data_IF_801366958738
#
_entry.id   IF_801366958738
#
_cell.length_a   1.000
_cell.length_b   1.000
_cell.length_c   1.000
_cell.angle_alpha   90.00
_cell.angle_beta   90.00
_cell.angle_gamma   90.00
#
_symmetry.space_group_name_H-M   'P 1'
#
loop_
_entity.id
_entity.type
_entity.pdbx_description
1 polymer ?
#
# COMPACT_ATOMS: atom_id res chain seq x y z
N UNK A 1 17.73 2.70 -21.38
CA UNK A 1 18.41 4.15 -20.98
C UNK A 1 17.71 5.04 -19.90
N UNK A 2 16.94 5.90 -20.79
CA UNK A 2 16.25 6.77 -20.54
C UNK A 2 14.87 6.98 -20.21
N UNK A 3 14.53 5.80 -21.04
CA UNK A 3 12.80 5.19 -21.00
C UNK A 3 13.05 4.63 -19.56
N UNK A 4 13.40 4.20 -19.09
CA UNK A 4 13.92 2.62 -17.83
C UNK A 4 13.86 3.96 -16.75
N UNK A 5 14.92 4.54 -16.73
CA UNK A 5 14.86 5.54 -15.59
C UNK A 5 13.76 6.73 -15.48
N UNK A 6 13.11 6.82 -16.76
CA UNK A 6 11.38 7.77 -16.42
C UNK A 6 10.91 6.88 -15.79
N UNK A 7 10.81 5.75 -16.43
CA UNK A 7 9.30 4.83 -15.14
C UNK A 7 9.64 4.67 -13.77
N UNK A 8 11.17 4.36 -13.82
CA UNK A 8 11.54 4.22 -11.87
C UNK A 8 11.35 5.80 -11.77
N UNK A 9 11.65 7.10 -11.96
CA UNK A 9 11.27 8.44 -11.46
C UNK A 9 9.82 8.23 -11.33
N UNK A 10 8.96 8.50 -12.28
CA UNK A 10 7.29 8.25 -12.20
C UNK A 10 6.62 7.33 -11.23
N UNK A 11 6.78 6.08 -11.07
CA UNK A 11 6.60 5.15 -10.00
C UNK A 11 6.99 5.75 -8.55
N UNK A 12 8.20 6.32 -8.14
CA UNK A 12 9.04 6.89 -7.21
C UNK A 12 8.33 7.94 -6.75
N UNK A 13 7.68 8.83 -7.63
CA UNK A 13 6.87 10.03 -7.66
C UNK A 13 5.31 10.10 -7.02
N UNK A 14 4.88 8.84 -7.74
CA UNK A 14 3.52 8.17 -7.21
C UNK A 14 3.44 7.62 -6.04
N UNK A 15 4.38 7.11 -5.37
CA UNK A 15 4.65 6.62 -4.31
C UNK A 15 4.97 7.48 -3.05
N UNK A 16 5.55 8.76 -3.17
CA UNK A 16 5.77 9.94 -2.37
C UNK A 16 4.97 10.58 -2.41
N UNK A 17 3.94 11.01 -3.78
CA UNK A 17 2.43 11.73 -3.45
C UNK A 17 1.80 10.88 -2.68
N UNK A 18 1.29 9.37 -3.24
CA UNK A 18 0.69 8.75 -2.37
C UNK A 18 1.17 8.91 -0.78
N UNK A 19 2.55 8.63 -0.31
CA UNK A 19 2.08 9.11 1.37
C UNK A 19 1.94 9.73 1.58
N UNK A 20 2.32 10.81 0.68
CA UNK A 20 2.30 12.43 1.34
C UNK A 20 0.56 13.00 1.43
N UNK A 21 -0.29 12.12 0.61
CA UNK A 21 -1.73 12.28 0.67
C UNK A 21 -2.04 11.29 2.37
N UNK A 22 -2.24 10.20 2.24
CA UNK A 22 -1.84 9.52 3.21
C UNK A 22 -1.57 10.20 4.75
N UNK A 23 -0.38 10.84 4.97
CA UNK A 23 -0.28 11.39 5.90
C UNK A 23 -0.74 12.46 6.47
N UNK A 24 -1.31 13.64 5.22
CA UNK A 24 -2.10 14.51 5.49
C UNK A 24 -3.35 14.23 5.44
N UNK A 25 -4.00 13.15 5.49
CA UNK A 25 -5.53 12.65 5.29
C UNK A 25 -5.44 12.00 7.13
N UNK A 26 -4.00 11.50 7.50
CA UNK A 26 -4.35 10.95 8.99
C UNK A 26 -4.01 12.62 9.79
N UNK A 27 -3.21 12.87 9.48
CA UNK A 27 -3.13 14.45 10.29
C UNK A 27 -4.39 15.19 10.75
N UNK A 28 -4.93 15.34 9.53
CA UNK A 28 -6.37 15.70 9.62
C UNK A 28 -7.72 15.10 10.29
N UNK A 29 -7.33 14.10 10.75
CA UNK A 29 -8.20 13.13 11.73
C UNK A 29 -7.81 12.56 12.68
N UNK A 30 -8.11 13.46 13.74
CA UNK A 30 -7.65 12.89 15.11
C UNK A 30 -8.70 11.69 15.62
N UNK A 31 -8.37 10.44 16.11
CA UNK A 31 -9.40 9.17 16.60
C UNK A 31 -8.57 8.58 16.92
N UNK A 32 -9.42 8.16 17.99
CA UNK A 32 -8.69 6.61 19.01
C UNK A 32 -9.08 5.73 18.23
N UNK A 33 -8.20 4.11 18.10
CA UNK A 33 -8.47 3.32 17.80
C UNK A 33 -8.68 1.83 18.65
N UNK A 34 -9.55 0.91 18.65
CA UNK A 34 -9.63 0.26 20.04
C UNK A 34 -7.85 -0.81 20.28
N UNK A 35 -7.53 -0.62 20.78
CA UNK A 35 -6.42 -1.80 21.50
C UNK A 35 -6.70 -3.22 20.69
N UNK A 36 -7.96 -4.03 20.95
CA UNK A 36 -7.89 -5.06 20.34
C UNK A 36 -7.56 -4.97 18.36
N UNK A 37 -7.65 -3.98 18.01
CA UNK A 37 -7.44 -3.86 16.50
C UNK A 37 -6.17 -3.66 16.09
N UNK A 38 -5.50 -2.66 17.09
CA UNK A 38 -3.82 -2.50 17.78
C UNK A 38 -3.22 -3.85 17.39
N UNK A 39 -3.63 -4.61 18.42
CA UNK A 39 -3.06 -5.67 18.61
C UNK A 39 -3.31 -6.98 17.56
N UNK A 40 -4.09 -6.91 17.01
CA UNK A 40 -4.44 -7.83 15.79
C UNK A 40 -3.50 -7.56 14.89
N UNK A 41 -3.47 -6.09 14.40
CA UNK A 41 -2.88 -5.76 13.07
C UNK A 41 -0.94 -5.55 13.34
N UNK A 42 -0.82 -5.62 14.78
CA UNK A 42 0.75 -5.84 15.52
C UNK A 42 0.98 -7.28 14.77
N UNK A 43 -0.14 -7.91 15.52
CA UNK A 43 -0.04 -9.74 14.82
C UNK A 43 0.15 -10.28 13.64
N UNK A 44 -0.31 -9.44 12.89
CA UNK A 44 -0.26 -9.53 11.17
C UNK A 44 1.60 -8.88 10.80
N UNK A 45 1.62 -8.05 11.03
CA UNK A 45 2.86 -6.88 10.88
C UNK A 45 4.31 -7.95 11.24
N UNK A 46 4.12 -8.69 12.61
CA UNK A 46 4.85 -9.75 12.92
C UNK A 46 4.83 -10.68 11.59
N UNK A 47 3.77 -11.76 11.62
CA UNK A 47 3.73 -12.43 11.11
C UNK A 47 4.03 -12.47 9.42
N UNK A 48 3.48 -11.15 8.84
CA UNK A 48 4.10 -10.38 7.56
C UNK A 48 5.87 -10.55 7.19
N UNK A 49 6.66 -9.77 8.45
CA UNK A 49 8.19 -10.03 8.76
C UNK A 49 8.40 -11.13 8.83
N UNK A 50 7.95 -12.47 9.76
CA UNK A 50 8.57 -13.40 9.79
C UNK A 50 8.35 -14.15 8.34
N UNK A 51 7.44 -14.34 7.47
CA UNK A 51 7.47 -14.82 6.18
C UNK A 51 8.15 -13.99 5.55
N UNK A 52 8.51 -12.98 5.25
CA UNK A 52 9.74 -12.46 4.57
C UNK A 52 10.71 -13.22 4.56
N UNK A 53 11.12 -13.29 6.21
CA UNK A 53 13.00 -13.90 6.26
C UNK A 53 12.73 -14.93 6.14
N UNK A 54 11.89 -16.07 6.48
CA UNK A 54 11.58 -17.34 5.96
C UNK A 54 11.71 -17.36 4.33
N UNK A 55 11.05 -16.59 3.43
CA UNK A 55 11.09 -16.54 1.89
C UNK A 55 13.12 -16.03 2.04
N UNK A 56 13.55 -15.08 2.65
CA UNK A 56 14.73 -15.02 2.34
C UNK A 56 15.74 -16.05 2.81
N UNK A 57 15.58 -16.94 3.55
CA UNK A 57 16.06 -18.00 3.63
C UNK A 57 16.70 -17.16 5.37
N UNK A 58 15.90 -16.57 6.05
CA UNK A 58 16.73 -16.15 7.11
C UNK A 58 16.26 -16.75 8.36
N UNK A 59 16.53 -17.16 9.39
CA UNK A 59 15.97 -17.63 10.76
C UNK A 59 14.61 -16.74 11.42
N UNK A 60 13.60 -16.68 11.78
CA UNK A 60 12.98 -15.97 12.47
C UNK A 60 13.70 -15.58 13.70
N UNK A 61 13.53 -14.50 13.78
CA UNK A 61 14.15 -14.31 15.02
C UNK A 61 13.21 -13.94 16.16
N UNK A 62 13.61 -15.02 17.34
CA UNK A 62 12.94 -15.40 17.92
C UNK A 62 12.78 -14.43 19.24
N UNK A 63 13.08 -13.52 19.18
CA UNK A 63 12.70 -12.13 20.28
C UNK A 63 11.90 -11.33 19.90
N UNK A 64 11.15 -11.37 18.75
CA UNK A 64 10.14 -10.34 18.51
C UNK A 64 9.09 -10.16 18.76
N UNK A 65 8.48 -8.99 19.82
CA UNK A 65 7.19 -9.33 20.51
C UNK A 65 6.23 -8.18 19.26
N UNK A 66 5.09 -8.95 19.15
CA UNK A 66 3.88 -8.27 18.35
C UNK A 66 3.90 -6.59 18.80
N UNK A 67 3.93 -6.39 20.39
CA UNK A 67 4.13 -4.85 20.99
C UNK A 67 5.54 -4.30 20.51
N UNK A 68 6.21 -4.50 19.94
CA UNK A 68 7.28 -3.93 18.84
C UNK A 68 6.41 -3.26 17.38
N UNK A 69 5.31 -3.57 17.25
CA UNK A 69 4.72 -3.40 16.31
C UNK A 69 3.76 -2.32 16.29
N UNK A 70 3.20 -2.12 17.66
CA UNK A 70 1.99 -1.24 18.12
C UNK A 70 1.91 0.02 17.32
N UNK A 71 2.87 0.80 17.08
CA UNK A 71 2.75 2.18 16.49
C UNK A 71 2.59 2.12 15.30
N UNK A 72 2.87 1.35 14.51
CA UNK A 72 2.76 0.93 12.76
C UNK A 72 1.55 0.03 12.73
N UNK A 73 0.77 -0.74 13.65
CA UNK A 73 -0.50 -0.99 13.57
C UNK A 73 -1.73 -0.12 13.71
N UNK A 74 -1.38 0.65 14.90
CA UNK A 74 -2.49 1.90 15.25
C UNK A 74 -2.21 2.83 13.76
N UNK A 75 -1.06 2.90 12.95
CA UNK A 75 -1.02 4.01 12.00
C UNK A 75 -2.06 3.01 10.99
N UNK A 76 -1.51 1.60 10.69
CA UNK A 76 -2.22 0.86 9.84
C UNK A 76 -3.62 0.71 9.85
N UNK A 77 -4.55 0.84 11.01
CA UNK A 77 -5.36 0.27 11.43
C UNK A 77 -6.02 1.75 11.11
N UNK A 78 -5.68 2.86 11.59
CA UNK A 78 -6.51 4.51 11.42
C UNK A 78 -6.65 4.57 10.20
N UNK A 79 -5.13 4.40 9.19
CA UNK A 79 -5.68 4.29 7.71
C UNK A 79 -6.21 3.60 7.05
N UNK A 80 -6.87 2.01 7.15
CA UNK A 80 -7.24 1.37 6.79
C UNK A 80 -8.92 1.83 7.18
N UNK A 81 -9.23 2.38 8.47
CA UNK A 81 -10.86 2.87 8.45
C UNK A 81 -10.69 4.16 7.53
N UNK A 82 -9.59 5.38 7.46
CA UNK A 82 -9.68 6.23 7.05
C UNK A 82 -10.20 6.30 5.49
N UNK A 83 -9.58 5.56 4.58
CA UNK A 83 -9.57 4.49 3.07
C UNK A 83 -11.13 4.05 3.13
N UNK A 84 -11.88 3.16 4.13
CA UNK A 84 -12.88 2.46 4.00
C UNK A 84 -13.81 3.68 3.83
N UNK A 85 -13.57 4.27 5.04
CA UNK A 85 -14.86 5.19 5.48
C UNK A 85 -14.85 6.53 4.18
N UNK A 86 -13.86 7.29 3.59
CA UNK A 86 -13.87 7.74 2.14
C UNK A 86 -14.38 6.48 0.69
N UNK A 87 -14.44 5.78 0.81
CA UNK A 87 -14.57 4.88 0.11
C UNK A 87 -16.25 4.41 -0.24
N UNK A 88 -16.85 4.41 1.08
CA UNK A 88 -17.74 4.12 1.78
C UNK A 88 -18.84 5.22 1.16
N UNK A 89 -18.39 6.58 1.47
CA UNK A 89 -18.99 8.09 1.51
C UNK A 89 -18.93 8.27 0.15
N UNK A 90 -18.43 7.92 -0.79
CA UNK A 90 -18.60 8.31 -2.34
C UNK A 90 -18.47 6.83 -3.14
N UNK A 91 -18.88 5.52 -2.71
CA UNK A 91 -19.66 4.56 -3.33
C UNK A 91 -18.79 3.91 -4.17
N UNK A 92 -17.22 4.11 -3.52
CA UNK A 92 -16.34 3.73 -4.14
C UNK A 92 -15.76 1.69 -4.01
N UNK A 93 -16.40 0.87 -5.20
CA UNK A 93 -15.81 -0.23 -5.06
C UNK A 93 -15.35 -0.60 -6.09
N UNK A 94 -14.31 -1.21 -6.17
CA UNK A 94 -13.25 -1.37 -7.45
C UNK A 94 -14.00 -2.79 -8.40
N UNK A 95 -14.03 -2.53 -9.50
CA UNK A 95 -14.44 -3.15 -10.71
C UNK A 95 -13.67 -4.43 -10.92
N UNK A 96 -14.30 -5.59 -11.71
CA UNK A 96 -13.85 -6.80 -12.07
C UNK A 96 -12.36 -6.40 -12.92
N UNK A 97 -12.89 -5.36 -13.88
CA UNK A 97 -11.81 -4.89 -14.84
C UNK A 97 -10.51 -3.76 -13.92
N UNK A 98 -11.26 -3.24 -12.93
CA UNK A 98 -10.24 -2.51 -12.59
C UNK A 98 -9.04 -3.24 -11.36
N UNK A 99 -9.64 -4.90 -11.25
CA UNK A 99 -9.01 -5.53 -10.42
C UNK A 99 -7.99 -6.46 -11.44
N UNK A 100 -8.58 -6.62 -12.21
CA UNK A 100 -7.55 -7.83 -13.42
C UNK A 100 -6.72 -6.42 -14.12
N UNK A 101 -6.87 -5.37 -14.66
CA UNK A 101 -5.90 -4.68 -14.60
C UNK A 101 -5.07 -4.52 -13.77
N UNK A 102 -5.15 -4.30 -12.64
CA UNK A 102 -3.91 -4.12 -11.38
C UNK A 102 -3.46 -5.46 -11.64
N UNK A 103 -3.90 -6.67 -11.34
CA UNK A 103 -3.16 -7.62 -11.58
C UNK A 103 -2.22 -8.10 -13.11
N UNK A 104 -2.42 -7.46 -14.17
CA UNK A 104 -2.01 -7.21 -15.18
C UNK A 104 -0.99 -6.63 -14.76
N UNK A 105 -0.95 -5.49 -14.29
CA UNK A 105 -0.22 -4.38 -13.75
C UNK A 105 1.25 -5.30 -12.67
N UNK A 106 0.50 -5.90 -11.50
CA UNK A 106 1.58 -6.56 -11.23
C UNK A 106 2.07 -7.73 -11.55
N UNK A 107 1.84 -8.35 -12.15
CA UNK A 107 2.25 -9.39 -13.08
C UNK A 107 3.25 -9.26 -13.71
N UNK A 108 3.70 -7.83 -14.14
CA UNK A 108 4.53 -7.30 -15.00
C UNK A 108 6.09 -7.55 -14.73
N UNK A 109 6.07 -7.18 -13.16
CA UNK A 109 7.36 -7.71 -12.89
C UNK A 109 7.99 -8.96 -12.74
N UNK A 110 6.95 -10.28 -12.86
CA UNK A 110 7.37 -11.41 -13.01
C UNK A 110 7.86 -12.21 -14.44
N UNK A 111 7.53 -11.35 -15.17
CA UNK A 111 8.14 -11.11 -16.63
C UNK A 111 7.22 -13.07 -17.31
N UNK A 112 7.94 -13.93 -17.42
CA UNK A 112 7.79 -15.40 -17.91
C UNK A 112 6.83 -16.01 -16.84
N UNK A 113 6.91 -15.62 -15.92
CA UNK A 113 5.77 -16.01 -14.79
C UNK A 113 4.97 -15.20 -14.79
N UNK A 114 4.02 -14.07 -15.11
CA UNK A 114 3.46 -13.40 -14.98
C UNK A 114 1.81 -14.18 -15.25
N UNK A 115 1.56 -14.76 -15.86
CA UNK A 115 0.71 -15.73 -15.81
C UNK A 115 -0.15 -16.57 -15.17
N UNK A 116 1.59 -17.30 -14.18
CA UNK A 116 1.28 -17.88 -13.13
C UNK A 116 1.19 -17.43 -11.65
N UNK A 117 1.61 -15.89 -11.35
CA UNK A 117 1.02 -14.99 -10.63
C UNK A 117 -0.44 -14.60 -10.94
N UNK A 118 -1.12 -14.28 -11.84
CA UNK A 118 -2.27 -14.18 -12.39
C UNK A 118 -3.37 -15.61 -11.81
N UNK A 119 -3.06 -16.46 -12.10
CA UNK A 119 -3.39 -17.91 -11.58
C UNK A 119 -3.58 -17.59 -10.22
N UNK A 120 -2.07 -17.51 -9.40
CA UNK A 120 -2.33 -17.57 -8.33
C UNK A 120 -3.38 -16.64 -7.24
N UNK A 121 -3.48 -15.77 -7.79
CA UNK A 121 -4.57 -14.41 -7.37
C UNK A 121 -5.86 -15.34 -7.25
N UNK A 122 -5.90 -15.27 -8.75
CA UNK A 122 -7.25 -15.89 -8.93
C UNK A 122 -8.21 -17.11 -8.65
N UNK A 123 -6.76 -18.50 -7.71
CA UNK A 123 -7.23 -19.66 -6.96
C UNK A 123 -8.23 -19.38 -5.73
N UNK A 124 -7.42 -17.88 -4.92
CA UNK A 124 -7.76 -17.58 -3.59
C UNK A 124 -8.38 -16.21 -3.51
N UNK A 125 -9.80 -16.43 -3.41
CA UNK A 125 -10.75 -15.22 -2.91
C UNK A 125 -9.74 -14.24 -2.36
N UNK A 126 -9.13 -14.87 -1.07
CA UNK A 126 -8.44 -13.66 0.01
C UNK A 126 -7.78 -12.98 -0.86
N UNK A 127 -6.91 -14.06 -1.81
CA UNK A 127 -5.90 -12.98 -2.43
C UNK A 127 -6.23 -11.79 -3.16
N UNK A 128 -7.55 -12.23 -4.16
CA UNK A 128 -8.29 -11.16 -4.67
C UNK A 128 -8.69 -9.77 -3.87
N UNK A 129 -9.02 -9.87 -2.76
CA UNK A 129 -9.44 -9.01 -1.54
C UNK A 129 -8.41 -8.07 -1.34
N UNK A 130 -7.27 -8.41 -1.40
CA UNK A 130 -6.09 -7.77 -1.24
C UNK A 130 -5.82 -6.79 -2.68
N UNK A 131 -5.68 -7.44 -3.56
CA UNK A 131 -5.50 -6.16 -4.92
C UNK A 131 -7.11 -5.34 -4.80
N UNK A 132 -7.91 -5.95 -4.54
CA UNK A 132 -9.17 -5.13 -4.58
C UNK A 132 -9.03 -3.81 -3.72
N UNK A 133 -8.56 -4.18 -2.38
CA UNK A 133 -7.97 -2.85 -1.65
C UNK A 133 -7.08 -2.24 -2.23
N UNK A 134 -5.95 -2.21 -2.73
CA UNK A 134 -5.04 -1.27 -3.76
C UNK A 134 -5.59 -1.02 -4.88
N UNK A 135 -6.87 -1.33 -5.34
CA UNK A 135 -7.43 -0.56 -6.20
C UNK A 135 -8.66 0.36 -5.51
N UNK A 136 -9.25 0.22 -4.86
CA UNK A 136 -10.04 1.13 -4.15
C UNK A 136 -9.11 2.49 -3.18
N UNK A 137 -8.04 1.56 -2.44
CA UNK A 137 -6.88 2.40 -2.32
C UNK A 137 -6.54 3.67 -3.46
N UNK A 138 -6.34 3.29 -4.04
CA UNK A 138 -6.15 4.26 -5.46
C UNK A 138 -7.03 5.38 -6.07
N UNK A 139 -8.45 4.65 -5.84
CA UNK A 139 -9.87 5.53 -6.23
C UNK A 139 -10.20 6.94 -4.86
N UNK A 140 -10.01 6.05 -4.03
CA UNK A 140 -9.71 7.28 -2.53
C UNK A 140 -8.38 8.44 -2.90
N UNK A 141 -6.93 7.73 -3.04
CA UNK A 141 -6.27 8.65 -3.68
C UNK A 141 -6.47 9.73 -4.47
N UNK A 142 -7.10 9.55 -5.37
CA UNK A 142 -7.86 9.99 -6.84
C UNK A 142 -8.66 10.70 -6.35
N UNK A 143 -9.98 10.51 -5.89
CA UNK A 143 -10.94 11.53 -5.12
C UNK A 143 -10.54 12.73 -4.18
N UNK A 144 -9.75 12.22 -3.22
CA UNK A 144 -9.16 13.17 -2.79
C UNK A 144 -7.86 14.50 -3.50
N UNK A 145 -7.25 13.96 -4.56
CA UNK A 145 -6.65 15.26 -4.56
C UNK A 145 -7.83 15.81 -6.07
N UNK A 146 -8.70 15.42 -6.49
CA UNK A 146 -9.89 16.16 -6.93
C UNK A 146 -10.29 17.13 -6.52
N UNK A 147 -10.14 17.24 -4.78
CA UNK A 147 -11.00 18.39 -3.68
C UNK A 147 -9.21 18.81 -3.04
N UNK A 148 -8.45 18.21 -2.88
CA UNK A 148 -7.05 18.75 -2.40
C UNK A 148 -6.35 20.16 -3.45
N UNK A 149 -5.93 21.11 -2.51
CA UNK A 149 -4.88 21.79 -2.56
C UNK A 149 -3.50 21.46 -3.61
N UNK A 150 -3.73 20.98 -4.59
CA UNK A 150 -2.09 20.83 -5.41
C UNK A 150 -1.11 21.54 -5.03
N UNK A 151 0.26 21.65 -4.37
CA UNK A 151 1.25 22.61 -4.72
C UNK A 151 2.57 21.89 -5.47
N UNK A 152 2.41 22.30 -6.45
CA UNK A 152 3.90 21.50 -7.39
C UNK A 152 4.70 21.82 -6.62
N UNK A 153 5.82 20.99 -6.22
CA UNK A 153 7.66 21.28 -6.46
C UNK A 153 8.35 20.46 -7.49
N UNK A 154 9.20 21.36 -7.65
CA UNK A 154 10.37 21.41 -8.74
C UNK A 154 11.23 20.55 -7.92
N UNK A 155 11.80 19.29 -8.26
CA UNK A 155 12.48 18.25 -7.85
C UNK A 155 13.56 18.37 -8.75
N UNK A 156 15.06 18.42 -8.23
CA UNK A 156 16.49 17.76 -9.27
C UNK A 156 16.02 16.14 -9.41
N UNK A 157 16.32 15.61 -10.46
CA UNK A 157 16.54 14.20 -10.55
C UNK A 157 17.29 13.41 -9.86
N UNK A 158 18.39 13.64 -8.84
CA UNK A 158 18.99 13.46 -7.54
C UNK A 158 18.32 13.51 -6.50
N UNK A 159 17.27 14.57 -5.90
CA UNK A 159 16.50 14.22 -4.72
C UNK A 159 15.62 13.69 -4.77
N UNK A 160 15.15 12.68 -6.39
CA UNK A 160 14.17 12.19 -5.79
C UNK A 160 14.69 10.98 -6.10
N UNK A 161 16.31 10.65 -6.44
CA UNK A 161 16.51 9.13 -6.48
C UNK A 161 16.89 9.23 -5.62
N UNK A 162 17.56 10.03 -4.49
CA UNK A 162 18.56 8.97 -3.01
C UNK A 162 17.19 8.99 -1.90
N UNK A 163 17.48 7.91 -1.56
CA UNK A 163 16.31 7.27 -0.58
C UNK A 163 17.03 8.06 0.74
N UNK A 164 15.40 8.62 0.92
CA UNK A 164 15.14 9.04 2.32
C UNK A 164 15.43 7.73 3.57
N UNK A 165 16.14 8.25 4.45
CA UNK A 165 16.49 7.26 5.33
C UNK A 165 15.72 7.30 6.18
#
# INVERSE_FOLDING_TARGET
>A
MKEQMRVEIDNRLAEENKNAIFNELLAANDFVVPQGSIDNEAQNLLQEMEARMQQQGMPSQGNLVASAFNTEAERRVKMGLLIAEVASNHDLTASKEQIDAKLEEMSQMYGENAQQMVDYYNEDPTRLTHVELLVVEKMVQETILEKATVTDKNKKFQEVTQQQV
#
